data_IF_146524688590
#
_entry.id   IF_146524688590
#
_cell.length_a   1.000
_cell.length_b   1.000
_cell.length_c   1.000
_cell.angle_alpha   90.00
_cell.angle_beta   90.00
_cell.angle_gamma   90.00
#
_symmetry.space_group_name_H-M   'P 1'
#
loop_
_entity.id
_entity.type
_entity.pdbx_description
1 polymer ?
#
# COMPACT_ATOMS: atom_id res chain seq x y z
N UNK A 1 -21.63 17.87 -11.84
CA UNK A 1 -21.44 18.73 -10.32
C UNK A 1 -22.29 19.44 -10.68
N UNK A 2 -23.33 19.98 -9.69
CA UNK A 2 -24.40 20.90 -9.52
C UNK A 2 -23.71 21.21 -8.15
N UNK A 3 -24.04 22.58 -8.04
CA UNK A 3 -23.50 23.52 -6.50
C UNK A 3 -22.16 24.38 -6.87
N UNK A 4 -22.17 25.08 -5.77
CA UNK A 4 -21.02 25.93 -5.88
C UNK A 4 -19.78 25.22 -5.25
N UNK A 5 -18.34 25.09 -6.11
CA UNK A 5 -17.00 24.68 -5.77
C UNK A 5 -16.29 25.52 -6.30
N UNK A 6 -15.39 25.15 -5.65
CA UNK A 6 -13.70 25.43 -5.68
C UNK A 6 -12.98 24.37 -6.45
N UNK A 7 -12.38 24.32 -7.63
CA UNK A 7 -11.77 23.59 -8.56
C UNK A 7 -10.44 22.98 -7.77
N UNK A 8 -9.87 24.17 -7.38
CA UNK A 8 -8.66 23.62 -6.80
C UNK A 8 -7.83 23.58 -7.74
N UNK A 9 -6.58 23.67 -7.45
CA UNK A 9 -5.21 23.22 -8.35
C UNK A 9 -5.01 21.62 -8.44
N UNK A 10 -4.97 21.46 -9.68
CA UNK A 10 -5.32 19.98 -10.31
C UNK A 10 -4.15 20.11 -11.44
N UNK A 11 -2.86 18.98 -11.37
CA UNK A 11 -2.20 18.60 -12.05
C UNK A 11 -3.28 18.85 -13.41
N UNK A 12 -2.42 19.32 -14.91
CA UNK A 12 -2.82 18.86 -16.24
C UNK A 12 -2.63 17.13 -16.43
N UNK A 13 -2.14 16.93 -15.98
CA UNK A 13 -1.19 15.35 -16.25
C UNK A 13 -2.71 14.35 -15.34
N UNK A 14 -2.78 14.85 -14.24
CA UNK A 14 -3.89 14.03 -13.77
C UNK A 14 -5.45 14.60 -13.86
N UNK A 15 -5.82 16.16 -14.60
CA UNK A 15 -7.24 16.37 -14.96
C UNK A 15 -6.67 17.35 -16.54
N UNK A 16 -7.07 16.75 -17.32
CA UNK A 16 -6.81 17.36 -18.95
C UNK A 16 -7.65 18.68 -18.80
N UNK A 17 -7.35 19.51 -20.00
CA UNK A 17 -7.96 20.08 -20.55
C UNK A 17 -9.39 20.11 -21.02
N UNK A 18 -9.47 18.78 -21.91
CA UNK A 18 -10.90 18.72 -22.52
C UNK A 18 -11.65 18.24 -21.40
N UNK A 19 -11.08 17.16 -20.18
CA UNK A 19 -12.01 16.58 -18.49
C UNK A 19 -12.35 17.95 -18.12
N UNK A 20 -11.74 19.72 -17.85
CA UNK A 20 -12.03 20.61 -17.48
C UNK A 20 -12.92 21.27 -18.33
N UNK A 21 -13.24 21.34 -19.37
CA UNK A 21 -14.09 22.08 -20.84
C UNK A 21 -15.60 20.93 -20.47
N UNK A 22 -15.22 19.69 -19.85
CA UNK A 22 -16.57 18.95 -19.81
C UNK A 22 -16.99 18.83 -18.24
N UNK A 23 -16.39 20.03 -17.28
CA UNK A 23 -16.74 20.09 -16.21
C UNK A 23 -16.96 19.26 -15.21
N UNK A 24 -15.26 18.47 -15.58
CA UNK A 24 -15.02 17.10 -14.46
C UNK A 24 -13.93 17.78 -13.69
N UNK A 25 -14.41 17.25 -12.29
CA UNK A 25 -13.26 17.68 -11.28
C UNK A 25 -12.06 16.50 -10.57
N UNK A 26 -11.62 17.06 -10.28
CA UNK A 26 -10.71 15.71 -8.99
C UNK A 26 -11.56 16.08 -7.52
N UNK A 27 -12.17 14.97 -6.93
CA UNK A 27 -12.94 15.51 -5.93
C UNK A 27 -11.86 15.58 -4.49
N UNK A 28 -9.99 15.50 -4.68
CA UNK A 28 -9.56 14.89 -4.20
C UNK A 28 -8.68 16.99 -3.87
N UNK A 29 -9.25 17.33 -5.23
CA UNK A 29 -8.50 18.61 -5.20
C UNK A 29 -9.74 19.86 -5.05
N UNK A 30 -11.22 19.54 -5.42
CA UNK A 30 -12.04 19.98 -5.20
C UNK A 30 -12.58 21.06 -3.96
N UNK A 31 -13.12 21.98 -3.29
CA UNK A 31 -13.71 22.15 -1.87
C UNK A 31 -15.21 22.58 -2.41
N UNK A 32 -16.09 21.93 -1.52
CA UNK A 32 -17.52 22.56 -2.19
C UNK A 32 -17.49 24.03 -1.10
N UNK A 33 -18.48 24.38 -1.58
CA UNK A 33 -18.82 26.01 -0.88
C UNK A 33 -20.78 25.92 -1.26
N UNK A 34 -21.26 24.77 -1.06
CA UNK A 34 -22.47 24.84 -0.98
C UNK A 34 -23.10 23.50 -1.55
N UNK A 35 -24.32 23.23 -0.91
CA UNK A 35 -24.92 21.50 -0.91
C UNK A 35 -24.34 21.20 -2.46
N UNK A 36 -24.24 20.18 -2.87
CA UNK A 36 -23.15 19.42 -4.50
C UNK A 36 -24.27 18.34 -4.28
N UNK A 37 -24.37 17.69 -6.03
CA UNK A 37 -25.07 16.80 -6.22
C UNK A 37 -23.95 16.60 -7.72
N UNK A 38 -22.68 15.37 -6.99
CA UNK A 38 -22.12 14.68 -8.05
C UNK A 38 -22.25 13.61 -8.61
N UNK A 39 -22.06 13.87 -9.97
CA UNK A 39 -22.04 12.49 -10.75
C UNK A 39 -20.74 11.61 -10.85
N UNK A 40 -20.31 10.79 -10.51
CA UNK A 40 -19.10 9.87 -10.71
C UNK A 40 -19.43 8.58 -11.15
N UNK A 41 -18.48 8.42 -12.08
CA UNK A 41 -18.44 6.80 -12.41
C UNK A 41 -17.46 5.66 -11.72
N UNK A 42 -18.52 5.18 -11.20
CA UNK A 42 -18.36 4.01 -9.74
C UNK A 42 -18.39 3.01 -10.37
N UNK A 43 -16.90 2.47 -10.69
CA UNK A 43 -16.99 1.09 -10.88
C UNK A 43 -17.03 0.15 -9.89
N UNK A 44 -18.11 -0.96 -10.04
CA UNK A 44 -19.12 -1.71 -9.35
C UNK A 44 -17.67 -2.65 -9.35
N UNK A 45 -16.83 -2.89 -8.23
CA UNK A 45 -15.28 -3.95 -8.77
C UNK A 45 -16.24 -4.87 -7.26
N UNK A 46 -16.44 -5.74 -7.98
CA UNK A 46 -16.84 -7.43 -7.15
C UNK A 46 -16.28 -8.06 -6.14
N UNK A 47 -14.83 -7.60 -6.08
CA UNK A 47 -13.80 -7.88 -5.26
C UNK A 47 -13.07 -6.97 -4.13
N UNK A 48 -13.97 -5.98 -4.36
CA UNK A 48 -13.50 -4.85 -3.60
C UNK A 48 -14.81 -5.03 -2.43
N UNK A 49 -13.59 -5.15 -1.00
CA UNK A 49 -14.17 -5.50 0.25
C UNK A 49 -14.96 -4.45 0.58
N UNK A 50 -14.49 -3.08 0.57
CA UNK A 50 -14.77 -1.99 1.36
C UNK A 50 -14.69 -2.17 2.72
N UNK A 51 -13.56 -2.23 3.51
CA UNK A 51 -13.27 -2.18 4.51
C UNK A 51 -13.13 -0.50 5.08
N UNK A 52 -13.53 -0.75 6.41
CA UNK A 52 -13.37 0.78 6.56
C UNK A 52 -12.16 1.53 7.08
N UNK A 53 -12.15 2.30 6.84
CA UNK A 53 -11.08 3.25 6.82
C UNK A 53 -10.78 3.66 8.66
N UNK A 54 -9.74 3.15 9.15
CA UNK A 54 -10.12 3.36 11.36
C UNK A 54 -8.93 4.59 11.80
N UNK A 55 -9.01 4.94 12.42
CA UNK A 55 -7.13 4.93 13.56
C UNK A 55 -7.08 4.23 14.64
N UNK A 56 -5.10 3.80 14.27
CA UNK A 56 -4.81 3.22 15.34
C UNK A 56 -3.81 3.54 16.00
N UNK A 57 -3.53 2.78 17.00
CA UNK A 57 -2.25 2.98 17.56
C UNK A 57 -1.50 2.16 17.37
N UNK A 58 -0.08 2.00 17.02
CA UNK A 58 0.83 1.46 16.72
C UNK A 58 2.06 1.04 17.30
N UNK A 59 2.63 0.06 17.72
CA UNK A 59 3.74 0.01 18.60
C UNK A 59 5.10 -0.74 17.67
N UNK A 60 6.13 0.06 17.49
CA UNK A 60 6.86 -0.72 17.07
C UNK A 60 7.75 -2.14 17.49
N UNK A 61 7.90 -2.91 16.95
CA UNK A 61 7.84 -4.47 16.98
C UNK A 61 9.74 -4.61 17.06
N UNK A 62 9.77 -4.50 15.53
CA UNK A 62 11.07 -4.66 15.06
C UNK A 62 10.90 -3.50 14.09
N UNK A 63 12.43 -3.78 13.83
CA UNK A 63 13.07 -2.96 12.23
C UNK A 63 14.27 -3.72 12.38
N UNK A 64 14.21 -4.25 11.05
CA UNK A 64 15.15 -4.60 10.01
C UNK A 64 15.29 -3.85 8.86
N UNK A 65 16.92 -4.36 8.92
CA UNK A 65 17.45 -3.71 7.59
C UNK A 65 17.39 -4.93 6.44
N UNK A 66 16.09 -4.73 5.15
CA UNK A 66 16.54 -5.63 4.54
C UNK A 66 17.60 -5.35 2.81
N UNK A 67 17.75 -4.27 3.03
CA UNK A 67 18.71 -4.04 2.02
C UNK A 67 19.48 -2.90 2.45
N UNK A 68 20.66 -2.34 2.06
CA UNK A 68 21.01 -1.24 2.35
C UNK A 68 20.27 -0.08 2.05
N UNK A 69 19.39 0.25 1.53
CA UNK A 69 18.19 1.14 1.38
C UNK A 69 16.88 1.28 1.86
N UNK A 70 15.62 -0.05 2.53
CA UNK A 70 15.37 -0.38 3.02
C UNK A 70 15.20 -1.01 3.95
N UNK A 71 14.40 -0.26 4.57
CA UNK A 71 13.90 -1.29 6.14
C UNK A 71 12.53 -1.99 6.43
N UNK A 72 12.40 -2.81 6.57
CA UNK A 72 11.59 -3.39 6.71
C UNK A 72 10.80 -3.37 8.42
N UNK A 73 9.84 -2.52 8.87
CA UNK A 73 9.54 -2.01 10.16
C UNK A 73 7.77 -3.15 10.16
N UNK A 74 7.72 -4.02 11.16
CA UNK A 74 6.75 -4.42 12.11
C UNK A 74 6.59 -3.81 13.01
N UNK A 75 4.79 -3.77 12.82
CA UNK A 75 3.71 -2.60 13.33
C UNK A 75 2.80 -3.84 14.70
N UNK A 76 2.81 -3.27 15.74
CA UNK A 76 1.74 -4.17 16.34
C UNK A 76 0.64 -3.05 16.90
N UNK A 77 -0.74 -3.14 16.31
CA UNK A 77 -1.47 -2.50 16.37
C UNK A 77 -2.43 -2.96 17.89
N UNK A 78 -3.45 -1.54 17.99
CA UNK A 78 -4.01 -1.82 19.57
C UNK A 78 -4.98 -2.55 18.98
N UNK A 79 -5.74 -2.85 17.86
CA UNK A 79 -6.94 -3.73 17.45
C UNK A 79 -6.53 -4.32 16.10
N UNK A 80 -7.01 -5.66 15.65
CA UNK A 80 -7.22 -6.11 14.47
C UNK A 80 -7.60 -5.36 13.09
N UNK A 81 -6.48 -4.73 12.16
CA UNK A 81 -7.28 -4.44 11.03
C UNK A 81 -7.82 -5.50 9.86
N UNK A 82 -8.92 -5.63 9.26
CA UNK A 82 -9.40 -5.79 8.20
C UNK A 82 -8.65 -5.22 6.47
N UNK A 83 -7.98 -5.34 5.80
CA UNK A 83 -7.31 -5.20 4.91
C UNK A 83 -7.58 -6.38 3.72
N UNK A 84 -7.38 -5.79 2.40
CA UNK A 84 -6.91 -6.36 1.24
C UNK A 84 -5.40 -6.53 0.94
N UNK A 85 -5.33 -7.39 0.65
CA UNK A 85 -3.87 -7.31 0.07
C UNK A 85 -3.21 -6.73 -1.16
N UNK A 86 -2.04 -5.76 -0.57
CA UNK A 86 -2.24 -4.71 -1.81
C UNK A 86 -2.59 -3.61 -0.73
N UNK A 87 -2.95 -3.32 -0.14
CA UNK A 87 -3.60 -2.10 0.39
C UNK A 87 -2.45 -1.18 1.31
N UNK A 88 -2.35 0.33 1.64
CA UNK A 88 -1.74 0.88 2.65
C UNK A 88 -2.36 1.52 3.77
N UNK A 89 -1.34 1.64 4.33
CA UNK A 89 -1.98 2.55 5.80
C UNK A 89 -1.09 4.04 5.40
N UNK A 90 -1.53 5.28 6.30
CA UNK A 90 -1.05 6.39 6.35
C UNK A 90 -0.10 6.48 7.86
N UNK A 91 0.81 6.90 8.12
CA UNK A 91 1.35 7.14 9.37
C UNK A 91 1.60 8.69 9.56
N UNK A 92 1.48 8.51 10.63
CA UNK A 92 2.06 10.20 11.37
C UNK A 92 3.28 10.08 11.91
N UNK A 93 4.43 10.25 11.57
CA UNK A 93 5.88 9.94 12.31
C UNK A 93 5.89 11.91 13.28
N UNK A 94 6.67 11.45 13.78
CA UNK A 94 6.77 12.71 15.17
C UNK A 94 8.03 13.76 14.48
N UNK A 95 7.30 14.82 14.63
CA UNK A 95 7.69 16.01 13.77
C UNK A 95 8.00 16.29 12.19
N UNK A 96 7.01 15.49 11.85
CA UNK A 96 7.00 15.22 9.90
C UNK A 96 5.38 16.22 10.21
N UNK A 97 5.45 16.89 9.29
CA UNK A 97 4.40 17.54 9.09
C UNK A 97 3.18 16.61 7.72
N UNK A 98 1.92 16.38 7.98
CA UNK A 98 0.94 15.36 7.63
C UNK A 98 1.87 14.14 7.79
N UNK A 99 0.84 13.32 7.41
CA UNK A 99 0.78 11.46 7.07
C UNK A 99 1.35 11.51 5.89
N UNK A 100 2.62 9.97 5.95
CA UNK A 100 2.79 9.26 5.07
C UNK A 100 2.61 7.84 4.71
N UNK A 101 2.33 7.66 3.00
CA UNK A 101 1.53 6.36 2.93
C UNK A 101 2.47 5.38 2.86
N UNK A 102 2.59 4.05 3.17
CA UNK A 102 2.72 2.93 3.27
C UNK A 102 2.16 1.85 3.00
N UNK A 103 3.05 1.23 1.65
CA UNK A 103 2.06 -0.02 1.20
C UNK A 103 2.32 -1.38 3.00
N UNK A 104 1.00 -2.22 3.30
CA UNK A 104 1.56 -3.14 3.96
C UNK A 104 1.69 -4.95 3.34
N UNK A 105 2.77 -4.99 3.80
CA UNK A 105 3.67 -5.89 2.97
C UNK A 105 3.61 -7.30 4.02
N UNK A 106 2.84 -7.36 5.37
CA UNK A 106 2.49 -9.03 5.72
C UNK A 106 1.12 -9.71 4.87
N UNK A 107 0.73 -10.39 5.00
CA UNK A 107 -0.56 -11.87 5.13
C UNK A 107 -1.24 -10.55 5.81
N UNK A 108 -2.88 -10.56 4.98
CA UNK A 108 -4.09 -9.97 5.74
C UNK A 108 -4.73 -10.96 7.05
N UNK A 109 -3.80 -12.26 6.91
CA UNK A 109 -4.17 -13.46 8.40
C UNK A 109 -3.01 -13.30 9.64
N UNK A 110 -1.80 -12.33 9.61
CA UNK A 110 -1.60 -12.06 10.80
C UNK A 110 -1.96 -10.95 11.48
N UNK A 111 -2.94 -10.89 12.19
CA UNK A 111 -3.82 -10.18 13.09
C UNK A 111 -3.37 -9.44 14.08
N UNK A 112 -3.75 -8.27 13.73
CA UNK A 112 -3.22 -6.95 14.37
C UNK A 112 -1.18 -6.67 14.46
N UNK A 113 -1.13 -6.92 13.39
CA UNK A 113 0.35 -6.80 12.65
C UNK A 113 0.25 -6.49 11.40
N UNK A 114 1.15 -5.00 11.27
CA UNK A 114 1.18 -4.36 9.92
C UNK A 114 2.71 -4.00 10.13
N UNK A 115 3.00 -4.84 8.67
CA UNK A 115 4.72 -5.00 7.94
C UNK A 115 4.57 -3.77 6.92
N UNK A 116 5.69 -3.16 7.03
CA UNK A 116 6.30 -2.04 6.13
C UNK A 116 7.17 -2.08 5.20
N UNK A 117 7.93 -1.92 4.22
CA UNK A 117 9.41 -1.76 3.77
C UNK A 117 9.49 -0.91 3.37
N UNK A 118 9.77 0.21 3.84
CA UNK A 118 10.43 1.63 3.84
C UNK A 118 11.62 2.09 3.50
N UNK A 119 12.01 2.05 2.11
CA UNK A 119 12.80 3.09 1.34
C UNK A 119 13.73 4.49 1.47
N UNK A 120 14.58 4.03 1.83
CA UNK A 120 15.08 5.82 2.51
C UNK A 120 15.37 6.45 1.10
N UNK A 121 14.93 7.87 1.02
CA UNK A 121 14.47 8.51 -0.49
C UNK A 121 15.75 9.90 0.13
N UNK A 122 16.36 10.36 -0.81
CA UNK A 122 17.15 11.04 -0.51
C UNK A 122 16.67 12.59 -0.07
N UNK A 123 16.30 13.07 0.47
CA UNK A 123 15.96 14.12 1.12
C UNK A 123 14.78 14.22 1.39
N UNK A 124 14.11 12.80 1.76
CA UNK A 124 12.56 12.75 2.30
C UNK A 124 12.76 12.84 4.02
N UNK A 125 12.27 14.07 4.15
CA UNK A 125 12.18 14.05 6.03
C UNK A 125 11.68 12.87 6.79
N UNK A 126 10.46 11.88 6.08
CA UNK A 126 10.08 10.98 6.76
C UNK A 126 10.20 9.82 6.50
N UNK A 127 11.24 9.23 5.68
CA UNK A 127 11.96 8.19 5.58
C UNK A 127 13.36 8.26 6.07
N UNK A 128 14.25 9.50 6.16
CA UNK A 128 15.16 9.69 6.82
C UNK A 128 14.67 9.60 8.46
N UNK A 129 14.00 9.97 9.16
CA UNK A 129 13.20 9.70 10.38
C UNK A 129 13.06 8.35 10.68
N UNK A 130 12.45 7.50 9.90
CA UNK A 130 12.32 5.61 9.98
C UNK A 130 13.34 5.02 9.89
N UNK A 131 14.46 5.69 9.02
CA UNK A 131 15.95 4.82 9.22
C UNK A 131 16.92 5.42 10.31
N UNK A 132 16.67 6.71 10.40
CA UNK A 132 17.77 7.04 11.60
C UNK A 132 16.96 7.22 13.13
N UNK A 133 16.07 7.48 12.97
CA UNK A 133 15.27 7.92 14.52
C UNK A 133 14.48 6.93 15.07
N UNK A 134 13.70 6.38 14.62
CA UNK A 134 12.40 4.76 14.91
C UNK A 134 13.43 3.92 15.36
N UNK A 135 12.37 3.97 16.51
CA UNK A 135 13.70 2.88 17.49
C UNK A 135 12.41 1.54 17.90
N UNK A 136 12.51 0.07 18.22
CA UNK A 136 11.75 -0.58 19.07
C UNK A 136 11.05 -0.24 20.45
N UNK A 137 9.75 -0.12 19.88
CA UNK A 137 9.08 0.42 21.33
C UNK A 137 8.01 1.76 21.01
N UNK A 138 8.69 2.42 20.49
CA UNK A 138 8.05 3.66 19.68
C UNK A 138 6.41 3.79 19.11
N UNK A 139 5.97 4.59 19.41
CA UNK A 139 4.11 4.59 19.28
C UNK A 139 4.37 5.16 18.22
N UNK A 140 3.05 5.16 17.28
CA UNK A 140 2.65 6.09 16.04
C UNK A 140 1.16 6.26 15.89
N UNK A 141 0.61 7.02 15.43
CA UNK A 141 -0.46 6.89 14.59
C UNK A 141 -0.87 6.46 13.44
N UNK A 142 -1.68 5.60 13.38
CA UNK A 142 -1.69 5.10 11.59
C UNK A 142 -2.91 5.05 11.35
N UNK A 143 -3.58 5.76 10.27
CA UNK A 143 -4.73 4.96 9.65
C UNK A 143 -4.93 4.02 8.19
N UNK A 144 -6.20 3.49 8.25
CA UNK A 144 -6.32 2.65 7.21
C UNK A 144 -7.21 1.93 7.23
N UNK A 145 -7.43 0.65 6.63
CA UNK A 145 -7.06 0.59 5.34
C UNK A 145 -7.10 1.52 3.97
N UNK A 146 -6.16 2.03 3.27
CA UNK A 146 -6.44 2.91 1.53
C UNK A 146 -6.18 1.65 0.82
N UNK A 147 -7.32 2.47 -0.45
CA UNK A 147 -5.86 1.77 -1.77
C UNK A 147 -7.19 0.66 -2.49
N UNK A 148 -6.68 0.53 -3.38
CA UNK A 148 -7.67 -0.27 -5.08
C UNK A 148 -7.13 -0.84 -5.40
N UNK A 149 -5.11 -1.52 -5.25
CA UNK A 149 -4.56 -2.02 -5.62
C UNK A 149 -4.31 -3.76 -5.02
N UNK A 150 -5.22 -4.56 -5.32
CA UNK A 150 -5.46 -5.93 -5.03
C UNK A 150 -5.82 -6.66 -5.82
N UNK A 151 -5.32 -8.22 -6.02
CA UNK A 151 -5.78 -9.11 -6.91
C UNK A 151 -7.40 -9.17 -7.30
N UNK A 152 -7.71 -9.12 -8.01
CA UNK A 152 -9.03 -9.49 -8.51
C UNK A 152 -9.05 -11.30 -8.47
N UNK A 153 -9.92 -11.70 -7.68
CA UNK A 153 -10.28 -13.34 -6.77
C UNK A 153 -11.32 -13.86 -8.17
N UNK A 154 -12.15 -12.74 -9.13
CA UNK A 154 -12.94 -13.51 -9.58
C UNK A 154 -12.83 -13.67 -11.13
N UNK A 155 -11.29 -12.75 -11.25
CA UNK A 155 -10.60 -12.97 -12.37
C UNK A 155 -10.15 -15.04 -12.52
N UNK A 156 -9.90 -15.93 -13.81
CA UNK A 156 -9.25 -16.72 -13.36
C UNK A 156 -7.93 -16.94 -14.18
N UNK A 157 -7.84 -16.15 -14.94
CA UNK A 157 -6.45 -15.97 -15.41
C UNK A 157 -5.05 -16.02 -14.71
N UNK A 158 -3.95 -16.26 -14.60
CA UNK A 158 -2.28 -16.69 -13.78
C UNK A 158 -2.39 -15.14 -13.50
N UNK A 159 -1.62 -14.69 -12.35
CA UNK A 159 -1.03 -13.19 -11.88
C UNK A 159 0.26 -13.40 -12.10
N UNK A 160 0.69 -12.30 -12.48
CA UNK A 160 2.31 -11.35 -12.74
C UNK A 160 2.76 -10.72 -12.23
N UNK A 161 3.42 -10.72 -11.03
CA UNK A 161 3.89 -9.45 -10.28
C UNK A 161 5.39 -8.89 -10.93
N UNK A 162 5.35 -7.60 -10.86
CA UNK A 162 6.75 -7.43 -11.60
C UNK A 162 6.46 -5.97 -10.15
N UNK A 163 7.72 -5.83 -9.53
CA UNK A 163 8.26 -5.43 -8.57
C UNK A 163 9.49 -4.91 -8.19
N UNK A 164 10.23 -4.00 -7.83
CA UNK A 164 10.92 -3.21 -7.84
C UNK A 164 11.74 -2.52 -6.61
N UNK A 165 12.05 -2.82 -5.78
CA UNK A 165 12.50 -2.07 -4.63
C UNK A 165 11.62 -1.97 -3.19
N UNK A 166 11.14 -0.90 -2.75
CA UNK A 166 10.17 -0.65 -1.85
C UNK A 166 8.95 -1.27 -2.55
N UNK A 167 8.76 -1.17 -3.93
CA UNK A 167 7.15 -1.92 -4.34
C UNK A 167 7.00 -2.92 -4.37
N UNK A 168 8.06 -4.09 -3.62
CA UNK A 168 7.28 -5.09 -3.47
C UNK A 168 6.64 -5.64 -2.48
N UNK A 169 6.45 -4.76 -1.63
CA UNK A 169 5.72 -4.63 -0.31
C UNK A 169 4.52 -5.40 -0.41
N UNK A 170 3.42 -4.71 -1.86
CA UNK A 170 1.94 -4.86 -2.01
C UNK A 170 1.82 -6.39 -3.00
N UNK A 171 2.82 -6.83 -3.49
CA UNK A 171 3.01 -7.87 -3.87
C UNK A 171 3.48 -9.24 -2.97
N UNK A 172 4.52 -8.82 -2.13
CA UNK A 172 4.31 -9.99 -1.41
C UNK A 172 3.13 -10.33 -0.42
N UNK A 173 2.43 -8.87 0.22
CA UNK A 173 1.03 -9.02 0.75
C UNK A 173 0.42 -10.08 0.01
N UNK A 174 0.20 -9.89 -1.70
CA UNK A 174 -1.16 -10.15 -1.82
C UNK A 174 -0.34 -11.83 -2.17
N UNK A 175 0.68 -12.29 -2.28
CA UNK A 175 1.53 -13.34 -2.95
C UNK A 175 1.28 -14.30 -1.54
N UNK A 176 1.43 -14.00 -0.74
CA UNK A 176 1.03 -14.57 0.57
C UNK A 176 -0.36 -15.20 1.31
N UNK A 177 -1.42 -13.58 0.64
CA UNK A 177 -3.18 -13.83 1.00
C UNK A 177 -3.13 -15.02 0.09
N UNK A 178 -2.82 -14.89 -1.22
CA UNK A 178 -3.34 -16.03 -2.22
C UNK A 178 -3.08 -17.50 -1.75
N UNK A 179 -1.58 -17.79 -1.80
CA UNK A 179 -1.34 -19.09 -1.27
C UNK A 179 -1.99 -19.50 0.14
N UNK A 180 -1.76 -18.82 1.03
CA UNK A 180 -2.67 -19.03 2.29
C UNK A 180 -3.85 -19.44 2.38
N UNK A 181 -4.58 -18.41 0.69
CA UNK A 181 -6.01 -19.03 0.42
C UNK A 181 -5.96 -20.09 -0.12
N UNK A 182 -5.34 -20.88 -0.48
CA UNK A 182 -5.10 -22.03 -1.40
C UNK A 182 -5.32 -21.86 -2.81
N UNK A 183 -4.58 -20.89 -3.43
CA UNK A 183 -4.67 -20.49 -4.45
C UNK A 183 -4.51 -21.36 -6.01
N UNK A 184 -4.79 -21.51 -7.22
CA UNK A 184 -4.49 -22.57 -7.92
C UNK A 184 -4.02 -22.22 -8.91
N UNK A 185 -4.22 -21.16 -9.38
CA UNK A 185 -3.40 -20.22 -10.70
C UNK A 185 -2.23 -20.02 -10.60
N UNK A 186 -1.27 -19.75 -11.85
CA UNK A 186 -0.21 -19.86 -11.64
C UNK A 186 0.33 -17.79 -11.22
N UNK A 187 1.37 -18.07 -10.41
CA UNK A 187 1.66 -16.82 -9.80
C UNK A 187 2.88 -16.71 -10.31
N UNK A 188 3.20 -15.52 -10.60
CA UNK A 188 4.66 -15.12 -10.97
C UNK A 188 5.06 -13.99 -10.45
N UNK A 189 6.13 -14.01 -9.94
CA UNK A 189 6.92 -13.02 -9.19
C UNK A 189 8.11 -12.73 -9.66
N UNK A 190 8.43 -11.49 -10.53
CA UNK A 190 9.73 -10.91 -11.52
C UNK A 190 10.28 -9.85 -10.33
N UNK A 191 11.19 -10.24 -9.72
CA UNK A 191 11.61 -8.89 -8.62
C UNK A 191 13.13 -8.68 -9.05
N UNK A 192 12.95 -6.55 -9.86
CA UNK A 192 14.10 -6.53 -10.10
C UNK A 192 14.92 -5.28 -9.52
N UNK A 193 15.99 -5.25 -9.19
CA UNK A 193 16.97 -4.32 -8.68
C UNK A 193 18.03 -3.93 -9.43
N UNK A 194 18.79 -2.58 -8.52
CA UNK A 194 20.06 -2.14 -9.57
C UNK A 194 20.79 -3.17 -9.00
N UNK A 195 21.23 -3.46 -8.15
CA UNK A 195 22.14 -4.40 -7.57
C UNK A 195 21.77 -5.67 -6.97
N UNK A 196 22.35 -6.92 -6.72
CA UNK A 196 21.80 -7.98 -5.92
C UNK A 196 21.85 -7.73 -4.48
N UNK A 197 22.54 -6.45 -3.98
CA UNK A 197 22.60 -6.36 -2.49
C UNK A 197 21.14 -5.93 -2.50
N UNK A 198 20.24 -5.13 -3.14
CA UNK A 198 19.06 -4.24 -3.06
C UNK A 198 17.88 -5.30 -3.09
N UNK A 199 18.10 -6.93 -3.83
CA UNK A 199 16.94 -7.94 -3.37
C UNK A 199 17.22 -8.40 -2.15
N UNK A 200 15.67 -8.06 -1.82
CA UNK A 200 15.47 -8.36 -0.48
C UNK A 200 14.22 -9.63 -0.46
N UNK A 201 14.19 -10.02 0.92
CA UNK A 201 13.41 -10.88 0.88
C UNK A 201 13.15 -12.14 0.45
N UNK A 202 14.20 -12.69 -0.58
CA UNK A 202 14.64 -13.63 -1.94
C UNK A 202 14.49 -15.18 -0.86
N UNK A 203 14.84 -15.31 0.40
CA UNK A 203 14.63 -16.43 0.82
C UNK A 203 13.40 -17.06 1.30
N UNK A 204 12.46 -16.02 1.28
CA UNK A 204 11.15 -16.10 1.49
C UNK A 204 10.62 -16.79 0.68
N UNK A 205 11.05 -16.19 -0.76
CA UNK A 205 10.32 -16.50 -2.05
C UNK A 205 10.87 -17.73 -2.90
N UNK A 206 11.96 -18.07 -2.04
CA UNK A 206 12.75 -19.49 -2.42
C UNK A 206 12.05 -20.57 -1.93
N UNK A 207 11.64 -20.38 -0.56
CA UNK A 207 10.70 -21.40 -0.21
C UNK A 207 9.72 -21.38 -0.61
N UNK A 208 8.74 -20.37 -0.30
CA UNK A 208 7.25 -20.83 -1.09
C UNK A 208 7.76 -21.47 -2.74
N UNK A 209 8.34 -21.17 -3.35
CA UNK A 209 8.23 -21.97 -4.51
C UNK A 209 8.69 -23.30 -4.46
N UNK A 210 9.11 -23.75 -3.17
CA UNK A 210 9.40 -25.12 -2.65
C UNK A 210 7.98 -25.80 -2.17
N UNK A 211 7.41 -24.88 -1.76
CA UNK A 211 6.19 -25.21 -1.46
C UNK A 211 4.79 -25.63 -1.94
N UNK A 212 4.71 -24.80 -2.55
CA UNK A 212 3.44 -24.37 -4.03
C UNK A 212 3.37 -24.62 -5.19
N UNK A 213 3.57 -25.25 -5.31
CA UNK A 213 3.70 -25.70 -7.32
C UNK A 213 3.33 -24.56 -8.39
N UNK A 214 2.55 -24.06 -8.20
CA UNK A 214 1.55 -23.00 -8.38
C UNK A 214 2.37 -21.59 -8.84
N UNK A 215 3.52 -21.48 -8.13
CA UNK A 215 4.72 -20.41 -7.46
C UNK A 215 5.54 -19.64 -8.09
N UNK A 216 6.03 -19.28 -8.70
CA UNK A 216 7.45 -19.13 -9.90
C UNK A 216 7.82 -17.98 -9.62
N UNK A 217 9.08 -17.69 -8.92
CA UNK A 217 10.31 -16.89 -8.57
C UNK A 217 11.65 -16.44 -9.78
#
# INVERSE_FOLDING_TARGET
TDGFYDVGEASPFALMDIEREENKVLACCCKPESDMVIEADVDEDEDFLGYLVEDYQAKVLEIKDLSPTIKGVRLQIDRAMQFQAGQYVNIQLPNIEGTRAFSIANSPNEEGIVELHIRKVEGGAATTYVHENLKQGDELDISGPYGQFFVRKSDDRGVIFIAGGSGLSSPQSMILDLLEAGETRNIYLFQGARDISELYNREIFENLVKEHANFHY
#
